data_IF_019988603697
#
_entry.id   IF_019988603697
#
_cell.length_a   1.000
_cell.length_b   1.000
_cell.length_c   1.000
_cell.angle_alpha   90.00
_cell.angle_beta   90.00
_cell.angle_gamma   90.00
#
_symmetry.space_group_name_H-M   'P 1'
#
loop_
_entity.id
_entity.type
_entity.pdbx_description
1 polymer ?
#
# COMPACT_ATOMS: atom_id res chain seq x y z
N UNK A 1 0.19 -3.62 -14.52
CA UNK A 1 1.01 -4.17 -13.58
C UNK A 1 1.20 -2.97 -12.53
N UNK A 2 0.66 -2.46 -11.98
CA UNK A 2 1.16 -1.53 -10.98
C UNK A 2 1.78 -2.39 -9.74
N UNK A 3 2.85 -2.23 -9.27
CA UNK A 3 3.47 -2.80 -8.51
C UNK A 3 3.32 -1.55 -7.03
N UNK A 4 2.22 -1.98 -6.81
CA UNK A 4 1.67 -0.31 -5.08
C UNK A 4 2.91 -0.75 -4.42
N UNK A 5 4.06 0.07 -4.19
CA UNK A 5 5.08 -0.12 -3.61
C UNK A 5 4.91 1.08 -3.43
N UNK A 6 4.17 1.09 -1.92
CA UNK A 6 4.21 2.09 -1.07
C UNK A 6 5.08 3.02 -0.38
N UNK A 7 6.01 2.57 -0.80
CA UNK A 7 7.52 3.70 -0.63
C UNK A 7 8.38 3.96 -1.48
N UNK A 8 7.68 3.65 -2.76
CA UNK A 8 8.63 4.11 -3.82
C UNK A 8 8.99 5.87 -4.21
N UNK A 9 7.94 6.91 -3.45
CA UNK A 9 8.46 7.83 -3.98
C UNK A 9 8.87 8.38 -2.22
N UNK A 10 8.33 7.71 -1.36
CA UNK A 10 8.64 8.03 0.07
C UNK A 10 9.85 7.89 0.62
N UNK A 11 10.74 6.96 -0.12
CA UNK A 11 12.08 6.22 0.25
C UNK A 11 12.85 7.07 -0.75
N UNK A 12 12.42 7.68 -1.80
CA UNK A 12 13.11 8.40 -3.30
C UNK A 12 12.83 9.70 -2.69
N UNK A 13 12.37 10.04 -1.73
CA UNK A 13 11.88 11.89 -0.87
C UNK A 13 13.87 12.28 -2.08
N UNK A 14 13.00 13.12 -3.06
CA UNK A 14 14.42 13.40 -4.17
C UNK A 14 15.19 14.52 -3.23
N UNK A 15 16.56 13.79 -2.98
CA UNK A 15 17.17 14.48 -1.40
C UNK A 15 16.17 15.42 -0.89
N UNK A 16 14.72 15.19 -0.10
CA UNK A 16 13.49 15.94 0.17
C UNK A 16 13.73 17.86 -0.58
N UNK A 17 13.95 17.58 -2.05
CA UNK A 17 13.90 18.83 -3.24
C UNK A 17 12.03 18.34 -3.40
N UNK A 18 11.27 17.63 -2.87
CA UNK A 18 9.78 17.43 -2.87
C UNK A 18 9.21 17.60 -1.83
N UNK A 19 7.90 18.67 -1.91
CA UNK A 19 6.96 18.35 -0.34
C UNK A 19 6.48 16.73 -0.05
N UNK A 20 6.21 16.57 1.43
CA UNK A 20 5.40 15.30 1.16
C UNK A 20 3.84 15.74 0.89
N UNK A 21 3.39 16.39 0.58
CA UNK A 21 2.07 16.73 0.04
C UNK A 21 2.10 15.73 -1.47
N UNK A 22 3.17 16.90 -2.75
CA UNK A 22 3.61 16.57 -3.86
C UNK A 22 3.67 14.69 -4.09
N UNK A 23 4.29 14.28 -3.00
CA UNK A 23 4.42 13.13 -2.62
C UNK A 23 2.83 12.10 -2.56
N UNK A 24 2.36 12.68 -1.92
CA UNK A 24 1.05 11.70 -1.44
C UNK A 24 -0.10 12.34 -2.94
N UNK A 25 0.12 13.40 -3.21
CA UNK A 25 -0.45 13.28 -4.51
C UNK A 25 -0.33 12.37 -5.81
N UNK A 26 1.22 12.46 -5.60
CA UNK A 26 1.30 11.57 -6.93
C UNK A 26 1.43 10.23 -6.70
N UNK A 27 1.78 9.69 -5.45
CA UNK A 27 0.96 7.98 -5.01
C UNK A 27 -0.96 7.66 -4.88
N UNK A 28 -1.57 9.01 -4.72
CA UNK A 28 -3.15 8.80 -5.23
C UNK A 28 -3.13 9.06 -6.40
N UNK A 29 -2.51 9.53 -7.25
CA UNK A 29 -2.82 9.37 -9.01
C UNK A 29 -2.60 8.55 -9.29
N UNK A 30 -1.50 7.37 -8.89
CA UNK A 30 -0.92 6.36 -9.71
C UNK A 30 -1.77 5.21 -8.56
N UNK A 31 -2.65 5.20 -7.60
CA UNK A 31 -3.35 4.10 -7.21
C UNK A 31 -4.83 4.79 -8.22
N UNK A 32 -5.52 5.98 -8.67
CA UNK A 32 -6.40 6.02 -9.34
C UNK A 32 -5.91 5.35 -10.63
N UNK A 33 -5.43 5.53 -11.49
CA UNK A 33 -4.39 5.08 -12.71
C UNK A 33 -4.42 3.49 -12.42
N UNK A 34 -3.86 3.18 -11.71
CA UNK A 34 -3.90 1.34 -12.11
C UNK A 34 -4.57 0.58 -11.96
N UNK A 35 -4.40 -0.58 -12.39
CA UNK A 35 -4.99 -1.57 -12.55
C UNK A 35 -5.37 -2.62 -11.62
N UNK A 36 -4.61 -2.68 -10.50
CA UNK A 36 -4.88 -3.56 -9.29
C UNK A 36 -3.73 -2.73 -8.70
N UNK A 37 -3.82 -2.89 -7.18
CA UNK A 37 -3.20 -3.08 -6.03
C UNK A 37 -2.45 -4.22 -5.21
N UNK A 38 -1.43 -4.04 -5.09
CA UNK A 38 -0.99 -5.23 -4.29
C UNK A 38 -0.25 -4.28 -3.06
N UNK A 39 -0.32 -5.41 -1.76
CA UNK A 39 -0.28 -4.78 -0.67
C UNK A 39 0.93 -5.88 0.14
N UNK A 40 1.80 -5.43 0.41
CA UNK A 40 2.91 -6.15 0.80
C UNK A 40 3.33 -5.78 2.30
N UNK A 41 3.81 -7.00 3.31
CA UNK A 41 3.82 -7.11 4.41
C UNK A 41 3.52 -6.07 5.17
N UNK A 42 3.43 -5.60 6.31
CA UNK A 42 2.36 -4.68 7.55
C UNK A 42 2.13 -3.59 7.29
N UNK A 43 0.24 -3.52 7.39
CA UNK A 43 -0.26 -2.66 7.06
C UNK A 43 0.07 -1.36 8.11
N UNK A 44 0.74 -0.39 7.30
CA UNK A 44 0.84 1.04 8.59
C UNK A 44 -0.08 2.06 7.69
N UNK A 45 -0.55 3.18 8.87
CA UNK A 45 -1.05 4.25 8.60
C UNK A 45 -1.67 4.71 6.79
N UNK A 46 -0.10 4.95 6.45
CA UNK A 46 -0.05 5.79 5.08
C UNK A 46 -0.69 4.08 4.03
N UNK A 47 -0.19 2.93 4.19
CA UNK A 47 -0.94 1.70 3.96
C UNK A 47 -2.22 1.70 3.50
N UNK A 48 -2.94 2.02 4.78
CA UNK A 48 -4.25 1.93 4.57
C UNK A 48 -4.83 3.47 3.88
N UNK A 49 -4.53 4.32 4.02
CA UNK A 49 -5.09 5.42 3.23
C UNK A 49 -5.00 4.81 1.63
N UNK A 50 -4.38 4.66 0.76
CA UNK A 50 -4.17 3.84 -0.11
C UNK A 50 -4.68 3.12 -0.22
N UNK A 51 -5.34 2.21 0.24
CA UNK A 51 -6.35 0.96 0.66
C UNK A 51 -7.30 1.59 0.11
N UNK A 52 -7.82 2.43 1.06
CA UNK A 52 -8.88 2.79 1.31
C UNK A 52 -9.43 3.71 0.23
N UNK A 53 -8.29 4.27 -0.97
CA UNK A 53 -8.13 5.38 -2.17
C UNK A 53 -8.91 3.87 -3.18
N UNK A 54 -8.25 2.88 -3.24
CA UNK A 54 -7.97 2.04 -4.42
C UNK A 54 -9.84 1.08 -3.99
N UNK A 55 -10.19 1.17 -2.79
CA UNK A 55 -11.54 0.08 -2.89
C UNK A 55 -12.71 1.52 -3.17
N UNK A 56 -12.52 2.90 -2.97
CA UNK A 56 -13.32 4.23 -3.45
C UNK A 56 -13.11 3.72 -4.98
N UNK A 57 -11.70 3.36 -5.94
CA UNK A 57 -11.92 3.47 -6.83
C UNK A 57 -12.75 2.03 -7.43
N UNK A 58 -13.04 1.26 -6.69
CA UNK A 58 -13.27 -0.15 -6.92
C UNK A 58 -12.02 -0.86 -7.69
N UNK A 59 -10.74 -0.67 -7.54
CA UNK A 59 -9.31 -1.34 -7.54
C UNK A 59 -10.01 -3.27 -7.21
N UNK A 60 -8.80 -3.56 -7.68
CA UNK A 60 -8.54 -5.11 -7.34
C UNK A 60 -7.39 -4.81 -6.26
N UNK A 61 -7.74 -5.75 -5.06
CA UNK A 61 -6.52 -5.19 -4.10
C UNK A 61 -6.15 -6.89 -3.53
N UNK A 62 -5.19 -7.12 -3.33
CA UNK A 62 -4.08 -8.28 -3.33
C UNK A 62 -3.39 -8.14 -2.23
N UNK A 63 -3.21 -9.00 -1.23
CA UNK A 63 -2.07 -8.78 -0.38
C UNK A 63 -0.96 -10.42 0.17
N UNK A 64 -0.17 -9.71 0.38
CA UNK A 64 1.40 -10.61 0.12
C UNK A 64 1.77 -10.79 1.14
N UNK A 65 2.47 -11.95 1.89
CA UNK A 65 3.50 -11.78 2.57
C UNK A 65 4.82 -12.30 1.95
N UNK A 66 5.66 -11.30 2.86
CA UNK A 66 7.13 -12.11 2.34
C UNK A 66 7.54 -12.90 3.71
N UNK A 67 7.62 -14.33 2.54
CA UNK A 67 8.33 -15.13 3.91
C UNK A 67 9.91 -15.46 3.94
N UNK A 68 10.17 -14.99 2.85
CA UNK A 68 11.74 -15.11 2.68
C UNK A 68 12.21 -13.81 2.03
N UNK A 69 13.51 -13.81 1.77
CA UNK A 69 14.22 -13.38 0.62
C UNK A 69 13.74 -13.74 -0.95
N UNK A 70 13.36 -14.76 -1.01
CA UNK A 70 12.85 -14.81 -2.42
C UNK A 70 11.26 -15.73 -2.46
N UNK A 71 11.00 -15.99 -1.84
CA UNK A 71 9.42 -16.15 -1.32
C UNK A 71 8.32 -15.07 -1.24
N UNK A 72 7.36 -14.65 -2.00
CA UNK A 72 6.46 -13.79 -1.77
C UNK A 72 4.80 -14.77 -1.95
N UNK A 73 4.23 -15.10 -1.02
CA UNK A 73 2.54 -15.44 -1.29
C UNK A 73 1.94 -15.01 -1.04
N UNK A 74 0.67 -14.61 -2.10
CA UNK A 74 -0.62 -14.44 -1.74
C UNK A 74 -1.30 -14.71 -0.68
N UNK A 75 -1.57 -13.65 0.37
CA UNK A 75 -2.36 -14.10 1.36
C UNK A 75 -3.41 -13.88 1.65
N UNK A 76 -4.82 -14.23 2.25
CA UNK A 76 -6.12 -13.96 2.38
C UNK A 76 -5.83 -12.66 3.50
N UNK A 77 -6.90 -11.65 3.51
CA UNK A 77 -7.11 -10.03 4.12
C UNK A 77 -7.00 -10.60 5.65
N UNK A 78 -7.59 -11.70 6.28
CA UNK A 78 -7.66 -11.91 7.54
C UNK A 78 -6.30 -12.30 8.08
N UNK A 79 -5.11 -12.72 7.10
CA UNK A 79 -3.49 -12.82 7.64
C UNK A 79 -3.10 -11.84 7.49
N UNK A 80 -4.04 -10.27 7.18
CA UNK A 80 -2.81 -9.39 7.10
C UNK A 80 -1.76 -8.96 8.61
N UNK A 81 -1.14 -8.65 8.15
CA UNK A 81 -0.46 -7.91 9.78
C UNK A 81 -0.49 -6.68 9.95
N UNK A 82 -0.81 -5.94 10.75
CA UNK A 82 -0.82 -4.46 11.30
C UNK A 82 0.65 -3.87 11.80
N UNK A 83 0.77 -2.50 11.50
CA UNK A 83 1.35 -2.14 12.21
C UNK A 83 0.98 -1.61 13.63
N UNK A 84 1.43 -1.68 14.98
CA UNK A 84 1.20 -1.31 16.24
C UNK A 84 0.16 -0.51 16.31
N UNK A 85 -0.84 -0.92 16.87
CA UNK A 85 -2.31 -0.32 17.18
C UNK A 85 -3.35 -0.13 15.78
N UNK A 86 -3.10 -0.59 14.60
CA UNK A 86 -3.57 -0.69 13.18
C UNK A 86 -4.54 -1.87 13.04
N UNK A 87 -4.44 -2.64 14.35
CA UNK A 87 -5.52 -4.04 13.89
C UNK A 87 -6.59 -3.56 13.87
N UNK A 88 -7.24 -2.82 14.75
CA UNK A 88 -9.10 -1.87 14.88
C UNK A 88 -9.34 -2.05 13.02
N UNK A 89 -8.82 -1.96 12.26
CA UNK A 89 -9.15 -1.35 11.01
C UNK A 89 -8.81 -2.57 9.95
N UNK A 90 -8.80 -3.69 10.51
CA UNK A 90 -9.02 -4.91 9.71
C UNK A 90 -10.55 -4.75 8.91
N UNK A 91 -11.40 -4.82 9.42
CA UNK A 91 -12.94 -4.37 8.70
C UNK A 91 -13.10 -4.03 7.33
N UNK A 92 -11.46 -2.88 7.71
CA UNK A 92 -11.83 -1.84 6.12
C UNK A 92 -10.81 -2.16 5.27
N UNK A 93 -9.91 -3.63 5.32
CA UNK A 93 -9.27 -4.20 4.14
C UNK A 93 -10.31 -5.06 2.88
#
# INVERSE_FOLDING_TARGET
MCLSAFKMIHEYFLLDSITRQTVRDSNNTIVERCDEVWVFGPVSDGVLEEIRLAKKCNKPIRYFAIVNSRDIKEIPKEDVTFEEGLERFRDEL
#
